data_IF_647943120770
#
_entry.id   IF_647943120770
#
_cell.length_a   1.000
_cell.length_b   1.000
_cell.length_c   1.000
_cell.angle_alpha   90.00
_cell.angle_beta   90.00
_cell.angle_gamma   90.00
#
_symmetry.space_group_name_H-M   'P 1'
#
loop_
_entity.id
_entity.type
_entity.pdbx_description
1 polymer ?
#
# COMPACT_ATOMS: atom_id res chain seq x y z
N UNK A 1 -11.17 12.95 11.79
CA UNK A 1 -10.19 12.27 11.99
C UNK A 1 -8.94 12.33 13.10
N UNK A 2 -8.77 13.11 14.01
CA UNK A 2 -7.40 13.56 14.36
C UNK A 2 -6.94 12.24 15.02
N UNK A 3 -5.96 11.67 14.10
CA UNK A 3 -5.28 10.70 14.14
C UNK A 3 -3.83 11.08 14.13
N UNK A 4 -3.28 11.22 15.55
CA UNK A 4 -1.46 11.66 16.24
C UNK A 4 -1.32 10.87 15.42
N UNK A 5 0.26 11.49 14.78
CA UNK A 5 1.35 11.16 15.03
C UNK A 5 2.11 9.77 15.43
N UNK A 6 2.34 8.71 15.34
CA UNK A 6 3.04 8.14 16.56
C UNK A 6 4.20 8.52 17.09
N UNK A 7 4.69 8.27 17.94
CA UNK A 7 6.03 8.86 18.80
C UNK A 7 7.52 8.66 18.38
N UNK A 8 8.43 9.56 18.04
CA UNK A 8 8.97 9.37 16.89
C UNK A 8 8.98 9.59 15.61
N UNK A 9 7.89 9.51 15.15
CA UNK A 9 7.54 10.05 13.43
C UNK A 9 7.35 11.89 13.57
N UNK A 10 7.60 11.69 11.95
CA UNK A 10 7.53 13.08 11.34
C UNK A 10 6.30 13.08 11.16
N UNK A 11 5.78 13.88 11.47
CA UNK A 11 4.48 15.03 10.83
C UNK A 11 4.49 15.36 9.52
N UNK A 12 4.10 14.72 8.22
CA UNK A 12 4.17 15.58 7.19
C UNK A 12 3.10 16.27 6.17
N UNK A 13 2.24 15.88 7.40
CA UNK A 13 0.24 16.54 6.68
C UNK A 13 -0.12 17.90 6.65
N UNK A 14 -0.39 18.27 5.50
CA UNK A 14 -0.41 19.62 4.98
C UNK A 14 0.74 20.22 3.82
N UNK A 15 1.51 18.96 4.22
CA UNK A 15 2.93 19.42 3.05
C UNK A 15 2.65 19.87 1.40
N UNK A 16 3.33 20.68 1.04
CA UNK A 16 3.50 21.16 -0.56
C UNK A 16 3.73 19.52 -1.04
N UNK A 17 3.58 19.14 -2.34
CA UNK A 17 3.48 18.38 -3.60
C UNK A 17 5.29 17.97 -3.19
N UNK A 18 5.66 19.44 -3.64
CA UNK A 18 6.97 19.28 -3.86
C UNK A 18 8.00 18.86 -2.95
N UNK A 19 7.19 19.46 -1.46
CA UNK A 19 8.37 18.62 -0.08
C UNK A 19 7.97 16.92 0.18
N UNK A 20 6.83 16.71 -0.31
CA UNK A 20 6.96 14.93 0.09
C UNK A 20 7.75 14.30 -1.38
N UNK A 21 7.88 15.05 -2.53
CA UNK A 21 8.51 14.52 -3.35
C UNK A 21 10.01 14.11 -2.88
N UNK A 22 10.52 15.45 -2.37
CA UNK A 22 11.50 15.33 -2.09
C UNK A 22 11.95 14.43 -0.82
N UNK A 23 11.24 14.75 0.22
CA UNK A 23 10.67 13.22 1.68
C UNK A 23 11.24 11.55 0.84
N UNK A 24 10.24 12.00 -0.19
CA UNK A 24 9.84 10.47 -0.69
C UNK A 24 11.73 10.21 -1.46
N UNK A 25 12.49 10.88 -1.96
CA UNK A 25 13.79 10.98 -3.19
C UNK A 25 14.37 11.03 -2.32
N UNK A 26 15.07 10.90 -1.16
CA UNK A 26 15.59 11.12 0.32
C UNK A 26 15.12 9.73 1.35
N UNK A 27 14.53 9.26 1.20
CA UNK A 27 13.80 8.26 2.14
C UNK A 27 14.54 6.54 1.15
N UNK A 28 14.98 5.78 2.28
CA UNK A 28 15.00 4.25 1.75
C UNK A 28 14.30 3.60 1.01
N UNK A 29 13.24 3.08 1.63
CA UNK A 29 12.04 2.50 1.04
C UNK A 29 10.47 3.26 1.26
N UNK A 30 9.50 3.03 0.95
CA UNK A 30 8.09 3.10 1.03
C UNK A 30 7.65 1.98 1.35
N UNK A 31 6.23 2.58 2.53
CA UNK A 31 5.21 1.60 2.39
C UNK A 31 3.78 2.03 2.76
N UNK A 32 3.19 2.02 1.91
CA UNK A 32 1.81 2.43 1.19
C UNK A 32 0.89 1.67 0.96
N UNK A 33 -0.47 2.03 0.73
CA UNK A 33 -1.72 1.48 0.23
C UNK A 33 -1.56 2.01 -1.47
N UNK A 34 -2.42 1.17 -2.15
CA UNK A 34 -2.43 1.14 -3.74
C UNK A 34 -2.62 2.97 -4.25
N UNK A 35 -1.96 3.60 -3.63
CA UNK A 35 -2.27 5.33 -3.95
C UNK A 35 -1.37 6.05 -4.96
N UNK A 36 -1.69 7.26 -5.31
CA UNK A 36 -0.85 8.28 -5.59
C UNK A 36 0.56 7.92 -5.35
N UNK A 37 0.72 8.10 -3.57
CA UNK A 37 2.17 8.17 -3.60
C UNK A 37 3.31 6.89 -3.63
N UNK A 38 2.97 5.45 -3.62
CA UNK A 38 2.95 4.97 -4.08
C UNK A 38 3.67 4.63 -5.30
N UNK A 39 2.46 5.33 -6.10
CA UNK A 39 3.14 5.42 -7.79
C UNK A 39 4.27 6.47 -7.31
N UNK A 40 3.88 7.72 -7.30
CA UNK A 40 5.44 8.73 -6.95
C UNK A 40 6.31 7.66 -6.72
N UNK A 41 6.46 7.18 -5.21
CA UNK A 41 7.60 6.67 -4.83
C UNK A 41 8.17 5.24 -5.48
N UNK A 42 7.79 4.87 -6.68
CA UNK A 42 8.04 3.56 -7.33
C UNK A 42 8.57 4.70 -8.66
N UNK A 43 7.91 5.90 -9.37
CA UNK A 43 8.48 6.61 -9.99
C UNK A 43 9.73 7.36 -9.97
N UNK A 44 9.73 7.45 -8.46
CA UNK A 44 11.52 8.01 -8.04
C UNK A 44 12.15 6.94 -7.71
N UNK A 45 12.27 5.82 -8.27
CA UNK A 45 13.19 4.45 -8.01
C UNK A 45 13.20 3.93 -6.69
N UNK A 46 11.94 3.83 -5.89
CA UNK A 46 12.19 3.79 -4.55
C UNK A 46 11.71 2.08 -4.60
N UNK A 47 12.17 1.20 -3.48
CA UNK A 47 11.61 0.30 -3.03
C UNK A 47 10.14 0.33 -2.36
N UNK A 48 9.24 -0.03 -2.68
CA UNK A 48 7.99 0.15 -2.41
C UNK A 48 7.25 -1.42 -1.61
N UNK A 49 6.99 -1.17 -0.09
CA UNK A 49 6.04 -1.90 0.26
C UNK A 49 4.43 -1.37 -0.24
N UNK A 50 3.82 -2.16 -0.97
CA UNK A 50 2.62 -2.35 -1.21
C UNK A 50 1.68 -2.80 -0.46
N UNK A 51 0.65 -2.69 0.45
CA UNK A 51 -0.33 -3.29 1.26
C UNK A 51 -1.64 -3.16 0.14
N UNK A 52 -2.60 -3.56 -0.10
CA UNK A 52 -3.68 -3.87 -0.47
C UNK A 52 -4.39 -5.41 -0.26
N UNK A 53 -5.66 -4.94 -0.37
CA UNK A 53 -6.64 -6.12 -0.23
C UNK A 53 -7.35 -6.45 -1.77
N UNK A 54 -8.31 -5.72 -2.24
CA UNK A 54 -9.19 -5.64 -3.59
C UNK A 54 -8.41 -5.46 -4.69
N UNK A 55 -7.31 -4.97 -4.81
CA UNK A 55 -6.89 -4.83 -5.73
C UNK A 55 -5.89 -5.82 -6.33
N UNK A 56 -5.63 -6.34 -7.26
CA UNK A 56 -4.75 -7.50 -7.87
C UNK A 56 -3.65 -7.08 -8.22
N UNK A 57 -2.53 -7.88 -8.10
CA UNK A 57 -1.36 -7.33 -8.31
C UNK A 57 -0.83 -6.94 -9.85
N UNK A 58 -1.78 -7.45 -10.71
CA UNK A 58 -1.64 -7.46 -11.98
C UNK A 58 -2.09 -5.63 -12.32
N UNK A 59 -2.54 -4.76 -11.47
CA UNK A 59 -2.95 -3.55 -11.15
C UNK A 59 -2.04 -2.38 -10.92
N UNK A 60 -0.87 -2.92 -10.22
CA UNK A 60 0.35 -2.04 -10.26
C UNK A 60 1.20 -2.16 -11.00
N UNK A 61 2.21 -0.84 -10.28
CA UNK A 61 3.80 -1.67 -10.92
C UNK A 61 4.19 -2.93 -9.79
N UNK A 62 4.95 -3.50 -10.94
CA UNK A 62 6.21 -4.61 -10.06
C UNK A 62 6.83 -4.13 -8.79
N UNK A 63 6.22 -4.37 -7.95
CA UNK A 63 7.14 -4.75 -6.67
C UNK A 63 7.41 -6.05 -5.86
N UNK A 64 8.35 -6.86 -5.33
CA UNK A 64 8.89 -7.75 -4.74
C UNK A 64 7.59 -7.78 -3.78
N UNK A 65 7.60 -6.30 -2.88
CA UNK A 65 7.09 -6.23 -1.36
C UNK A 65 5.66 -6.07 -1.36
N UNK A 66 4.77 -6.69 -2.13
CA UNK A 66 3.60 -7.18 -2.16
C UNK A 66 2.74 -7.69 -0.94
N UNK A 67 2.08 -7.56 -0.41
CA UNK A 67 1.37 -7.45 0.88
C UNK A 67 -0.20 -7.46 0.41
N UNK A 68 -0.76 -9.03 0.82
CA UNK A 68 -1.66 -8.99 0.24
C UNK A 68 -2.40 -10.62 0.98
N UNK A 69 -3.56 -10.66 1.57
CA UNK A 69 -3.91 -11.86 1.85
C UNK A 69 -4.62 -12.74 1.07
N UNK A 70 -3.87 -13.90 0.40
CA UNK A 70 -4.86 -14.31 -0.79
C UNK A 70 -5.24 -15.64 -0.61
N UNK A 71 -5.98 -15.93 1.15
CA UNK A 71 -6.49 -16.56 1.94
C UNK A 71 -7.70 -16.43 1.71
N UNK A 72 -8.41 -15.24 1.76
CA UNK A 72 -9.60 -14.44 2.00
C UNK A 72 -9.81 -14.23 0.54
N UNK A 73 -10.79 -13.30 0.19
CA UNK A 73 -11.90 -13.41 -0.49
C UNK A 73 -10.89 -11.38 -1.49
N UNK A 74 -10.20 -11.63 -2.66
CA UNK A 74 -9.31 -10.44 -2.88
C UNK A 74 -9.63 -10.38 -4.37
N UNK A 75 -8.84 -9.09 -4.94
CA UNK A 75 -9.05 -8.80 -6.26
C UNK A 75 -10.30 -8.39 -7.09
N UNK A 76 -11.16 -8.18 -6.00
CA UNK A 76 -12.73 -7.66 -6.93
C UNK A 76 -12.73 -6.30 -7.78
N UNK A 77 -11.49 -5.54 -7.36
CA UNK A 77 -11.86 -3.99 -7.95
C UNK A 77 -12.18 -3.97 -9.66
N UNK A 78 -11.40 -4.83 -10.40
CA UNK A 78 -11.64 -5.09 -11.85
C UNK A 78 -12.42 -5.90 -12.33
N UNK A 79 -12.72 -6.89 -11.29
CA UNK A 79 -13.69 -8.37 -11.92
C UNK A 79 -15.05 -7.94 -12.54
N UNK A 80 -15.15 -7.65 -14.00
CA UNK A 80 -16.48 -7.37 -14.49
C UNK A 80 -17.46 -8.19 -14.49
N UNK A 81 -17.24 -9.12 -13.37
CA UNK A 81 -18.27 -9.92 -13.25
C UNK A 81 -19.37 -9.30 -11.92
N UNK A 82 -18.55 -8.72 -11.28
CA UNK A 82 -18.39 -7.97 -10.30
C UNK A 82 -19.55 -6.33 -9.86
N UNK A 83 -21.01 -5.96 -10.32
CA UNK A 83 -21.36 -4.97 -10.02
C UNK A 83 -21.09 -4.25 -9.36
N UNK A 84 -20.06 -3.26 -8.78
CA UNK A 84 -19.27 -2.32 -7.89
C UNK A 84 -19.68 -1.09 -8.05
N UNK A 85 -20.67 -0.49 -7.43
CA UNK A 85 -20.52 1.16 -7.76
C UNK A 85 -19.23 1.67 -6.82
N UNK A 86 -18.39 2.15 -8.17
CA UNK A 86 -17.23 2.76 -7.29
C UNK A 86 -17.62 4.35 -7.37
N UNK A 87 -18.48 4.74 -7.53
CA UNK A 87 -18.74 6.12 -6.98
C UNK A 87 -18.64 5.98 -5.27
N UNK A 88 -19.30 4.90 -4.79
CA UNK A 88 -19.37 4.61 -3.29
C UNK A 88 -19.40 3.27 -2.65
N UNK A 89 -17.80 3.10 -2.92
CA UNK A 89 -16.98 2.30 -2.89
C UNK A 89 -16.51 1.98 -1.25
N UNK A 90 -17.71 2.48 -0.18
CA UNK A 90 -18.00 1.56 1.56
C UNK A 90 -18.31 0.35 1.39
N UNK A 91 -18.91 0.06 0.30
CA UNK A 91 -19.78 -1.11 0.47
C UNK A 91 -19.05 -2.48 -0.06
N UNK A 92 -18.38 -3.43 0.89
CA UNK A 92 -17.54 -4.82 0.27
C UNK A 92 -19.04 -5.28 -1.06
N UNK A 93 -18.52 -5.93 -2.35
CA UNK A 93 -19.78 -5.73 -3.14
C UNK A 93 -19.56 -7.56 -3.08
N UNK A 94 -18.97 -8.30 -2.30
CA UNK A 94 -19.06 -9.42 -1.82
C UNK A 94 -19.69 -9.93 -0.71
N UNK A 95 -19.96 -8.30 0.07
CA UNK A 95 -20.74 -8.70 1.72
C UNK A 95 -20.21 -9.51 2.74
N UNK A 96 -18.64 -9.36 2.55
CA UNK A 96 -18.19 -9.79 3.44
C UNK A 96 -17.00 -8.17 4.32
N UNK A 97 -17.20 -7.65 4.26
CA UNK A 97 -16.86 -6.65 5.32
C UNK A 97 -15.60 -5.87 4.88
N UNK A 98 -14.94 -6.60 3.70
CA UNK A 98 -13.90 -5.74 3.40
C UNK A 98 -12.83 -6.83 4.50
N UNK A 99 -12.73 -8.06 4.40
CA UNK A 99 -12.00 -9.33 4.80
C UNK A 99 -10.91 -8.93 4.07
N UNK A 100 -10.71 -9.14 2.73
CA UNK A 100 -9.36 -8.29 2.46
C UNK A 100 -8.18 -7.87 2.50
N UNK A 101 -9.21 -6.83 3.33
CA UNK A 101 -8.25 -5.76 4.13
C UNK A 101 -7.99 -5.84 5.38
N UNK A 102 -9.07 -6.20 6.16
CA UNK A 102 -9.18 -6.43 7.73
C UNK A 102 -8.36 -7.51 8.14
N UNK A 103 -8.43 -8.77 7.07
CA UNK A 103 -7.55 -10.06 7.50
C UNK A 103 -5.80 -9.73 7.07
N UNK A 104 -5.47 -8.53 6.69
CA UNK A 104 -3.55 -8.15 6.06
C UNK A 104 -3.56 -8.03 8.12
N UNK A 105 -2.60 -9.06 8.25
CA UNK A 105 -2.30 -8.75 9.73
C UNK A 105 -0.83 -7.75 9.60
N UNK A 106 0.15 -7.93 10.90
CA UNK A 106 1.01 -7.23 11.04
C UNK A 106 2.20 -7.68 10.65
N UNK A 107 2.13 -9.21 11.01
CA UNK A 107 3.34 -10.20 10.80
C UNK A 107 3.31 -10.25 9.01
N UNK A 108 2.35 -10.38 8.44
CA UNK A 108 2.33 -9.91 7.09
C UNK A 108 3.20 -8.79 6.30
N UNK A 109 2.62 -7.73 6.82
CA UNK A 109 3.51 -6.62 6.54
C UNK A 109 4.98 -6.47 7.04
N UNK A 110 5.04 -6.64 8.35
CA UNK A 110 6.31 -6.98 8.68
C UNK A 110 7.47 -7.84 7.93
N UNK A 111 7.20 -8.84 7.30
CA UNK A 111 8.10 -10.16 6.72
C UNK A 111 8.05 -9.54 5.55
N UNK A 112 7.39 -7.89 5.01
CA UNK A 112 7.28 -7.43 3.76
C UNK A 112 8.42 -6.33 3.60
N UNK A 113 8.38 -5.37 5.17
CA UNK A 113 9.48 -5.20 5.51
C UNK A 113 10.63 -5.24 5.50
N UNK A 114 10.27 -6.40 6.31
CA UNK A 114 11.77 -6.92 6.41
C UNK A 114 12.75 -7.63 5.62
N UNK A 115 11.86 -7.92 4.53
CA UNK A 115 12.48 -8.95 3.07
C UNK A 115 13.24 -7.45 2.01
N UNK A 116 12.57 -6.20 2.16
CA UNK A 116 12.71 -4.96 1.62
C UNK A 116 13.77 -4.51 2.20
N UNK A 117 13.94 -4.49 3.33
CA UNK A 117 15.18 -4.07 4.54
C UNK A 117 16.49 -4.65 3.91
N UNK A 118 16.45 -5.86 3.80
CA UNK A 118 17.79 -6.62 3.48
C UNK A 118 17.96 -6.61 2.43
N UNK A 119 17.20 -6.80 1.13
CA UNK A 119 17.25 -6.02 -0.15
C UNK A 119 18.15 -4.96 -0.43
N UNK A 120 17.54 -3.62 0.01
CA UNK A 120 18.32 -2.10 0.05
C UNK A 120 19.59 -2.48 0.70
N UNK A 121 20.14 -3.21 2.19
CA UNK A 121 21.11 -3.27 2.32
C UNK A 121 21.85 -3.97 1.64
N UNK A 122 21.56 -5.02 0.71
CA UNK A 122 22.58 -5.92 0.18
C UNK A 122 22.86 -5.05 -1.17
N UNK A 123 21.72 -4.20 -1.72
CA UNK A 123 22.54 -3.20 -3.04
C UNK A 123 23.66 -2.50 -2.83
N UNK A 124 23.68 -1.61 -1.74
CA UNK A 124 24.78 -0.92 -1.49
C UNK A 124 26.26 -1.72 -1.02
#
# INVERSE_FOLDING_TARGET
CNISSPDNCLDYTGKTLEEVINLIYHCEFFIGLSSGLSWLAWSLCKPVVMICGFLGSDYHFPTPYFVQNTSVCHNCWYDKRIEWDRENFFHCPHKKNFECSRMIDLEMVKNKINQCVIDVNFKL
#
